data_IF_912878341943
#
_entry.id   IF_912878341943
#
_cell.length_a   1.000
_cell.length_b   1.000
_cell.length_c   1.000
_cell.angle_alpha   90.00
_cell.angle_beta   90.00
_cell.angle_gamma   90.00
#
_symmetry.space_group_name_H-M   'P 1'
#
loop_
_entity.id
_entity.type
_entity.pdbx_description
1 polymer ?
#
# COMPACT_ATOMS: atom_id res chain seq x y z
N UNK A 1 18.84 11.43 -24.14
CA UNK A 1 18.70 11.55 -23.00
C UNK A 1 19.24 10.13 -22.02
N UNK A 2 20.37 10.72 -21.54
CA UNK A 2 20.96 9.13 -21.06
C UNK A 2 20.71 9.08 -19.35
N UNK A 3 20.00 8.25 -18.36
CA UNK A 3 20.26 8.11 -17.00
C UNK A 3 21.35 8.40 -17.04
N UNK A 4 22.12 9.22 -16.51
CA UNK A 4 22.96 8.97 -15.69
C UNK A 4 23.56 8.33 -14.70
N UNK A 5 23.80 7.12 -14.96
CA UNK A 5 24.07 5.95 -13.87
C UNK A 5 24.95 6.03 -13.13
N UNK A 6 25.85 7.02 -13.20
CA UNK A 6 26.88 7.17 -11.67
C UNK A 6 26.56 7.97 -11.46
N UNK A 7 25.08 9.14 -11.27
CA UNK A 7 24.76 9.44 -10.26
C UNK A 7 23.14 8.37 -9.41
N UNK A 8 22.70 7.67 -10.24
CA UNK A 8 22.32 6.65 -9.76
C UNK A 8 22.47 6.34 -7.69
N UNK A 9 23.86 5.92 -7.93
CA UNK A 9 24.59 5.69 -6.48
C UNK A 9 24.69 7.06 -5.34
N UNK A 10 24.48 8.04 -6.05
CA UNK A 10 24.47 9.55 -5.25
C UNK A 10 22.87 9.72 -4.49
N UNK A 11 21.84 8.65 -4.95
CA UNK A 11 20.40 8.93 -4.26
C UNK A 11 20.74 8.06 -2.98
N UNK A 12 20.47 9.15 -1.92
CA UNK A 12 20.62 8.25 -0.61
C UNK A 12 19.47 7.91 -0.35
N UNK A 13 19.46 6.65 0.65
CA UNK A 13 18.56 5.33 0.51
C UNK A 13 17.15 6.07 1.52
N UNK A 14 16.11 5.92 0.74
CA UNK A 14 14.44 6.41 1.31
C UNK A 14 14.61 5.56 2.18
N UNK A 15 14.15 7.02 3.23
CA UNK A 15 14.58 6.97 4.45
C UNK A 15 12.75 5.85 4.79
N UNK A 16 12.72 5.44 5.79
CA UNK A 16 12.00 3.99 6.10
C UNK A 16 10.63 4.86 6.52
N UNK A 17 10.14 5.83 6.89
CA UNK A 17 8.95 6.78 7.18
C UNK A 17 8.54 7.36 5.62
N UNK A 18 8.70 7.08 4.71
CA UNK A 18 8.79 7.46 3.84
C UNK A 18 8.47 6.38 2.72
N UNK A 19 8.27 5.29 2.90
CA UNK A 19 8.22 3.73 2.75
C UNK A 19 6.97 3.03 3.53
N UNK A 20 6.19 4.13 4.09
CA UNK A 20 5.33 3.00 4.69
C UNK A 20 3.96 3.62 4.40
N UNK A 21 2.93 3.34 4.20
CA UNK A 21 1.28 3.80 3.42
C UNK A 21 0.24 2.77 4.66
N UNK A 22 -0.38 4.06 4.71
CA UNK A 22 -1.54 4.06 5.88
C UNK A 22 -3.19 4.61 5.18
N UNK A 23 -3.91 3.72 5.27
CA UNK A 23 -5.37 4.50 5.15
C UNK A 23 -6.34 3.62 5.51
N UNK A 24 -7.61 4.39 4.90
CA UNK A 24 -8.85 3.87 5.12
C UNK A 24 -10.18 3.73 3.72
N UNK A 25 -10.34 2.44 3.98
CA UNK A 25 -11.41 2.18 2.75
C UNK A 25 -12.73 2.59 3.05
N UNK A 26 -13.13 3.49 1.80
CA UNK A 26 -14.63 3.57 2.51
C UNK A 26 -15.45 2.89 1.45
N UNK A 27 -16.60 2.76 1.48
CA UNK A 27 -17.19 1.64 -0.06
C UNK A 27 -18.53 3.12 -0.38
N UNK A 28 -18.72 3.92 -1.16
CA UNK A 28 -19.70 4.43 -1.21
C UNK A 28 -21.07 3.96 -2.01
N UNK A 29 -20.35 2.99 -3.16
CA UNK A 29 -21.41 2.60 -4.09
C UNK A 29 -22.10 0.93 -3.25
N UNK A 30 -23.21 1.43 -3.95
CA UNK A 30 -24.60 -0.23 -3.86
C UNK A 30 -23.90 -1.48 -3.60
N UNK A 31 -23.04 -1.29 -5.00
CA UNK A 31 -22.32 -2.90 -5.29
C UNK A 31 -21.37 -3.26 -4.46
N UNK A 32 -20.74 -2.39 -4.09
CA UNK A 32 -19.39 -2.55 -3.17
C UNK A 32 -19.94 -2.63 -1.96
N UNK A 33 -21.08 -1.99 -1.71
CA UNK A 33 -21.92 -1.84 -0.08
C UNK A 33 -22.41 -3.26 -0.04
N UNK A 34 -22.36 -4.13 -0.83
CA UNK A 34 -23.03 -5.56 -0.63
C UNK A 34 -22.21 -6.50 0.33
N UNK A 35 -20.93 -6.00 0.41
CA UNK A 35 -19.82 -7.02 1.08
C UNK A 35 -19.88 -6.73 2.31
N UNK A 36 -19.91 -7.33 3.11
CA UNK A 36 -19.61 -7.24 4.83
C UNK A 36 -18.32 -6.59 4.62
N UNK A 37 -18.67 -6.20 6.17
CA UNK A 37 -17.20 -5.30 6.64
C UNK A 37 -15.70 -6.33 6.80
N UNK A 38 -15.83 -7.30 6.92
CA UNK A 38 -15.22 -8.71 6.88
C UNK A 38 -14.64 -8.77 5.60
N UNK A 39 -15.07 -9.08 4.92
CA UNK A 39 -15.06 -9.16 3.04
C UNK A 39 -14.03 -8.06 2.60
N UNK A 40 -14.52 -7.16 3.02
CA UNK A 40 -13.30 -5.82 2.22
C UNK A 40 -12.32 -5.88 3.31
N UNK A 41 -12.07 -6.14 4.33
CA UNK A 41 -11.25 -6.31 5.13
C UNK A 41 -10.03 -7.50 4.19
N UNK A 42 -10.94 -8.57 4.09
CA UNK A 42 -9.74 -9.70 3.46
C UNK A 42 -9.11 -9.27 2.12
N UNK A 43 -9.95 -8.28 1.15
CA UNK A 43 -9.26 -7.77 0.08
C UNK A 43 -8.12 -6.82 0.48
N UNK A 44 -8.70 -5.67 1.53
CA UNK A 44 -7.53 -4.71 2.03
C UNK A 44 -6.59 -5.39 2.74
N UNK A 45 -6.87 -6.92 3.52
CA UNK A 45 -5.49 -7.19 4.04
C UNK A 45 -4.28 -8.04 2.93
N UNK A 46 -5.08 -8.06 1.90
CA UNK A 46 -4.27 -8.66 0.21
C UNK A 46 -3.59 -7.99 0.11
N UNK A 47 -4.17 -6.68 -0.04
CA UNK A 47 -3.08 -5.08 -0.47
C UNK A 47 -1.93 -5.07 0.48
N UNK A 48 -2.29 -5.05 1.54
CA UNK A 48 -1.44 -5.14 2.47
C UNK A 48 -0.23 -5.78 2.70
N UNK A 49 -0.58 -7.37 2.45
CA UNK A 49 0.45 -7.97 1.82
C UNK A 49 1.33 -8.15 0.67
N UNK A 50 0.27 -7.86 -0.49
CA UNK A 50 1.38 -7.38 -1.54
C UNK A 50 2.25 -6.13 -1.53
N UNK A 51 2.45 -5.34 -0.63
CA UNK A 51 2.91 -4.24 -0.76
C UNK A 51 4.11 -4.39 0.43
N UNK A 52 3.88 -5.35 1.49
CA UNK A 52 4.68 -5.08 2.71
C UNK A 52 5.35 -7.08 2.65
N UNK A 53 4.95 -7.93 2.14
CA UNK A 53 5.06 -9.99 2.12
C UNK A 53 5.47 -10.14 0.34
N UNK A 54 4.80 -9.21 -0.64
CA UNK A 54 4.60 -9.45 -1.93
C UNK A 54 5.74 -9.03 -2.72
N UNK A 55 5.51 -8.75 -4.02
CA UNK A 55 6.34 -7.95 -5.12
C UNK A 55 6.93 -6.46 -5.04
N UNK A 56 5.87 -6.16 -3.82
CA UNK A 56 6.33 -4.56 -3.70
C UNK A 56 7.43 -4.58 -2.34
N UNK A 57 7.38 -5.80 -1.83
CA UNK A 57 8.38 -5.19 -0.77
C UNK A 57 9.88 -4.57 -0.19
N UNK A 58 10.45 -4.25 -1.97
CA UNK A 58 11.68 -3.78 -1.78
C UNK A 58 11.17 -1.97 -1.65
N UNK A 59 9.79 -1.68 -1.94
CA UNK A 59 9.21 -0.17 -1.99
C UNK A 59 8.56 0.14 -0.73
N UNK A 60 8.26 -0.72 0.33
CA UNK A 60 7.09 -0.57 1.46
C UNK A 60 7.96 -1.13 2.35
N UNK A 61 8.48 -0.51 3.35
CA UNK A 61 8.47 -1.11 4.55
C UNK A 61 7.27 -1.71 5.81
N UNK A 62 6.10 -0.82 5.64
CA UNK A 62 5.15 -0.82 6.45
C UNK A 62 3.60 -0.98 5.52
N UNK A 63 2.70 -1.14 5.87
CA UNK A 63 1.15 -0.65 5.21
C UNK A 63 0.19 -1.13 6.18
N UNK A 64 -0.46 -0.23 6.61
CA UNK A 64 -1.81 -0.08 7.74
C UNK A 64 -3.36 -0.25 6.75
N UNK A 65 -3.79 -0.76 6.48
CA UNK A 65 -5.43 -0.19 6.03
C UNK A 65 -6.54 -1.64 6.79
N UNK A 66 -7.40 -0.23 6.61
CA UNK A 66 -8.64 -0.45 7.69
C UNK A 66 -10.20 -0.26 6.62
N UNK A 67 -11.01 -1.08 6.71
CA UNK A 67 -12.38 -0.64 6.06
C UNK A 67 -13.33 0.39 6.77
N UNK A 68 -13.45 1.71 6.80
CA UNK A 68 -14.11 2.51 7.58
C UNK A 68 -15.68 2.23 7.27
N UNK A 69 -16.09 2.47 8.64
CA UNK A 69 -17.47 2.27 8.79
C UNK A 69 -18.59 3.60 8.52
N UNK A 70 -19.25 4.01 7.89
CA UNK A 70 -20.43 5.16 7.79
C UNK A 70 -20.99 5.12 9.44
#
# INVERSE_FOLDING_TARGET
>A
MICDTAKANAVASIPVNHTSVSGTLMTSNFIMANWSRAMWQAVVDRAIRMLVSGPFKKNFFSATATVGGN
#
